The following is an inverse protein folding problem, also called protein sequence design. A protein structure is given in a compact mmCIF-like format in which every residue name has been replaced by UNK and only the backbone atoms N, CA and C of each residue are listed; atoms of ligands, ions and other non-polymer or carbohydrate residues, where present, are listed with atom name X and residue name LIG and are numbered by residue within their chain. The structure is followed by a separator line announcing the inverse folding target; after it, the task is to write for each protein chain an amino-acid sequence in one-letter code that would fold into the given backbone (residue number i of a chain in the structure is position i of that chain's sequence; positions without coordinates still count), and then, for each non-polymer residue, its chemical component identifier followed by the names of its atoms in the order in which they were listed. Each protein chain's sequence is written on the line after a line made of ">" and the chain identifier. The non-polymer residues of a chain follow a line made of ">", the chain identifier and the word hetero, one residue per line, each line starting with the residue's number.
data_IF_527292916036
#
_entry.id   IF_527292916036
#
_cell.length_a   1.000
_cell.length_b   1.000
_cell.length_c   1.000
_cell.angle_alpha   90.00
_cell.angle_beta   90.00
_cell.angle_gamma   90.00
#
_symmetry.space_group_name_H-M   'P 1'
#
loop_
_entity.id
_entity.type
_entity.pdbx_description
1 polymer ?
2 non-polymer ?
3 non-polymer ?
4 water ?
#
# COMPACT_ATOMS: atom_id res chain seq x y z
N UNK A 6 -8.48 -18.41 3.62
CA UNK A 6 -7.42 -17.67 4.30
C UNK A 6 -7.36 -18.06 5.77
N UNK A 7 -6.13 -18.04 6.38
CA UNK A 7 -5.91 -18.21 7.82
C UNK A 7 -6.51 -16.98 8.55
N UNK A 8 -6.63 -17.03 9.89
CA UNK A 8 -7.16 -15.95 10.73
C UNK A 8 -6.37 -14.66 10.50
N UNK A 9 -5.03 -14.77 10.52
CA UNK A 9 -4.16 -13.61 10.34
C UNK A 9 -4.34 -13.03 8.93
N UNK A 10 -4.54 -13.88 7.91
CA UNK A 10 -4.77 -13.41 6.54
C UNK A 10 -6.17 -12.78 6.39
N UNK A 11 -7.17 -13.23 7.18
CA UNK A 11 -8.48 -12.58 7.18
C UNK A 11 -8.35 -11.18 7.79
N UNK A 12 -7.53 -11.02 8.88
CA UNK A 12 -7.26 -9.70 9.46
C UNK A 12 -6.58 -8.80 8.40
N UNK A 13 -5.62 -9.36 7.63
CA UNK A 13 -4.96 -8.61 6.55
C UNK A 13 -5.98 -8.20 5.49
N UNK A 14 -6.84 -9.14 5.07
CA UNK A 14 -7.87 -8.83 4.06
C UNK A 14 -8.82 -7.72 4.56
N UNK A 15 -9.18 -7.74 5.86
CA UNK A 15 -10.00 -6.70 6.48
C UNK A 15 -9.33 -5.33 6.38
N UNK A 16 -8.02 -5.29 6.71
CA UNK A 16 -7.21 -4.06 6.59
C UNK A 16 -7.24 -3.57 5.14
N UNK A 17 -6.98 -4.48 4.18
CA UNK A 17 -6.94 -4.15 2.74
C UNK A 17 -8.27 -3.51 2.32
N UNK A 18 -9.41 -4.14 2.69
CA UNK A 18 -10.73 -3.59 2.38
C UNK A 18 -10.90 -2.18 2.98
N UNK A 19 -10.42 -1.97 4.22
CA UNK A 19 -10.51 -0.65 4.84
C UNK A 19 -9.68 0.37 4.07
N UNK A 20 -8.45 0.01 3.66
CA UNK A 20 -7.57 0.91 2.92
C UNK A 20 -8.20 1.32 1.58
N UNK A 21 -9.02 0.43 0.98
CA UNK A 21 -9.71 0.69 -0.29
C UNK A 21 -11.09 1.32 -0.12
N UNK A 22 -11.56 1.50 1.14
CA UNK A 22 -12.90 1.97 1.46
C UNK A 22 -13.06 3.47 1.29
N UNK A 23 -14.32 3.94 1.12
CA UNK A 23 -14.62 5.36 0.94
C UNK A 23 -14.13 6.20 2.11
N UNK A 24 -14.10 5.61 3.33
CA UNK A 24 -13.61 6.23 4.56
C UNK A 24 -12.27 6.96 4.36
N UNK A 25 -11.34 6.32 3.62
CA UNK A 25 -9.97 6.80 3.46
C UNK A 25 -9.62 7.29 2.04
N UNK A 26 -10.63 7.39 1.15
CA UNK A 26 -10.41 7.74 -0.26
C UNK A 26 -9.69 9.06 -0.49
N UNK A 27 -9.89 10.04 0.44
CA UNK A 27 -9.30 11.37 0.25
C UNK A 27 -7.77 11.35 0.18
N UNK A 28 -7.13 10.38 0.87
CA UNK A 28 -5.67 10.21 0.91
C UNK A 28 -5.19 8.86 0.37
N UNK A 29 -6.11 7.88 0.18
CA UNK A 29 -5.70 6.56 -0.33
C UNK A 29 -5.60 6.49 -1.85
N UNK A 30 -6.31 7.39 -2.57
CA UNK A 30 -6.45 7.27 -4.03
C UNK A 30 -5.11 7.20 -4.81
N UNK A 31 -4.02 7.87 -4.40
CA UNK A 31 -2.75 7.74 -5.15
C UNK A 31 -2.17 6.32 -5.13
N UNK A 32 -2.68 5.44 -4.24
CA UNK A 32 -2.17 4.09 -4.03
C UNK A 32 -3.09 2.99 -4.57
N UNK A 33 -4.19 3.39 -5.24
CA UNK A 33 -5.19 2.44 -5.72
C UNK A 33 -4.70 1.60 -6.89
N UNK A 34 -3.86 2.19 -7.77
CA UNK A 34 -3.40 1.52 -8.98
C UNK A 34 -1.89 1.77 -9.16
N UNK A 35 -1.22 0.98 -10.01
CA UNK A 35 0.21 1.21 -10.24
C UNK A 35 0.47 2.62 -10.73
N UNK A 36 1.59 3.23 -10.28
CA UNK A 36 2.06 4.51 -10.80
C UNK A 36 2.30 4.38 -12.31
N UNK A 37 1.58 5.20 -13.11
CA UNK A 37 1.76 5.23 -14.57
C UNK A 37 2.79 6.34 -14.82
N UNK A 38 4.08 5.95 -14.78
CA UNK A 38 5.22 6.86 -14.86
C UNK A 38 5.18 7.71 -16.13
N UNK A 39 4.94 7.08 -17.29
CA UNK A 39 4.86 7.76 -18.58
C UNK A 39 3.75 8.81 -18.58
N UNK A 40 2.54 8.43 -18.13
CA UNK A 40 1.37 9.30 -18.07
C UNK A 40 1.61 10.53 -17.20
N UNK A 41 2.33 10.35 -16.06
CA UNK A 41 2.61 11.41 -15.10
C UNK A 41 3.90 12.20 -15.40
N UNK A 42 4.63 11.80 -16.45
CA UNK A 42 5.89 12.43 -16.86
C UNK A 42 7.06 12.12 -15.94
N UNK A 43 6.96 11.02 -15.17
CA UNK A 43 7.96 10.61 -14.18
C UNK A 43 8.92 9.61 -14.84
N UNK A 44 9.76 10.12 -15.76
CA UNK A 44 10.59 9.28 -16.63
C UNK A 44 11.79 8.62 -15.93
N UNK A 45 12.03 8.99 -14.64
CA UNK A 45 13.06 8.40 -13.81
C UNK A 45 12.45 7.42 -12.76
N UNK A 46 11.10 7.30 -12.71
CA UNK A 46 10.45 6.49 -11.67
C UNK A 46 10.98 5.07 -11.59
N UNK A 47 11.06 4.38 -12.75
CA UNK A 47 11.47 2.97 -12.79
C UNK A 47 12.99 2.76 -12.69
N UNK A 48 13.78 3.86 -12.72
CA UNK A 48 15.21 3.81 -12.46
C UNK A 48 15.47 3.92 -10.94
N UNK A 49 14.55 4.59 -10.20
CA UNK A 49 14.66 4.82 -8.76
C UNK A 49 13.90 3.75 -7.96
N UNK A 50 12.72 3.35 -8.45
CA UNK A 50 11.86 2.33 -7.83
C UNK A 50 11.98 1.02 -8.60
N UNK A 51 12.71 0.05 -8.03
CA UNK A 51 12.99 -1.25 -8.66
C UNK A 51 11.84 -2.25 -8.49
N UNK A 52 11.00 -2.06 -7.44
CA UNK A 52 9.89 -2.95 -7.12
C UNK A 52 8.62 -2.15 -6.85
N UNK A 53 7.94 -1.70 -7.92
CA UNK A 53 6.67 -0.95 -7.74
C UNK A 53 5.62 -1.80 -7.00
N UNK A 54 4.77 -1.13 -6.22
CA UNK A 54 3.69 -1.83 -5.51
C UNK A 54 2.55 -0.84 -5.27
N UNK A 55 1.31 -1.36 -5.26
CA UNK A 55 0.10 -0.54 -5.08
C UNK A 55 -1.01 -1.46 -4.54
N UNK A 56 -2.13 -0.87 -4.10
CA UNK A 56 -3.19 -1.66 -3.48
C UNK A 56 -3.91 -2.60 -4.42
N UNK A 57 -4.00 -2.25 -5.75
CA UNK A 57 -4.64 -3.17 -6.72
C UNK A 57 -3.82 -4.44 -6.86
N UNK A 58 -2.47 -4.32 -6.82
CA UNK A 58 -1.55 -5.47 -6.89
C UNK A 58 -1.68 -6.32 -5.62
N UNK A 59 -1.75 -5.65 -4.45
CA UNK A 59 -1.94 -6.36 -3.18
C UNK A 59 -3.27 -7.13 -3.20
N UNK A 60 -4.34 -6.50 -3.74
CA UNK A 60 -5.66 -7.14 -3.81
C UNK A 60 -5.62 -8.36 -4.73
N UNK A 61 -4.95 -8.24 -5.90
CA UNK A 61 -4.82 -9.36 -6.84
C UNK A 61 -4.07 -10.53 -6.17
N UNK A 62 -3.00 -10.22 -5.43
CA UNK A 62 -2.19 -11.23 -4.74
C UNK A 62 -3.02 -11.91 -3.63
N UNK A 63 -3.83 -11.13 -2.88
CA UNK A 63 -4.71 -11.69 -1.84
C UNK A 63 -5.76 -12.62 -2.50
N UNK A 64 -6.41 -12.14 -3.59
CA UNK A 64 -7.44 -12.90 -4.33
C UNK A 64 -6.88 -14.22 -4.88
N UNK A 65 -5.61 -14.20 -5.34
CA UNK A 65 -4.90 -15.36 -5.90
C UNK A 65 -4.32 -16.28 -4.83
N UNK A 66 -4.47 -15.93 -3.53
CA UNK A 66 -3.93 -16.69 -2.40
C UNK A 66 -2.39 -16.76 -2.53
N UNK A 67 -1.78 -15.65 -3.01
CA UNK A 67 -0.34 -15.52 -3.19
C UNK A 67 0.32 -15.40 -1.81
N UNK A 68 -0.26 -14.60 -0.89
CA UNK A 68 0.31 -14.40 0.44
C UNK A 68 0.10 -15.62 1.31
N UNK A 69 1.19 -16.17 1.85
CA UNK A 69 1.14 -17.35 2.72
C UNK A 69 1.04 -16.97 4.20
N UNK A 70 1.31 -15.69 4.56
CA UNK A 70 1.24 -15.21 5.93
C UNK A 70 1.10 -13.69 5.98
N UNK A 71 0.75 -13.15 7.16
CA UNK A 71 0.54 -11.72 7.38
C UNK A 71 1.79 -10.90 7.09
N UNK A 72 2.97 -11.42 7.45
CA UNK A 72 4.26 -10.74 7.27
C UNK A 72 4.51 -10.43 5.78
N UNK A 73 4.16 -11.37 4.89
CA UNK A 73 4.34 -11.22 3.44
C UNK A 73 3.43 -10.12 2.91
N UNK A 74 2.16 -10.10 3.38
CA UNK A 74 1.20 -9.06 3.01
C UNK A 74 1.71 -7.69 3.47
N UNK A 75 2.14 -7.60 4.75
CA UNK A 75 2.60 -6.33 5.33
C UNK A 75 3.83 -5.80 4.60
N UNK A 76 4.72 -6.71 4.16
CA UNK A 76 5.93 -6.33 3.43
C UNK A 76 5.57 -5.61 2.12
N UNK A 77 4.52 -6.08 1.40
CA UNK A 77 4.08 -5.41 0.16
C UNK A 77 3.44 -4.06 0.46
N UNK A 78 2.61 -3.97 1.54
CA UNK A 78 1.99 -2.70 1.89
C UNK A 78 3.06 -1.67 2.26
N UNK A 79 4.05 -2.10 3.05
CA UNK A 79 5.14 -1.20 3.46
C UNK A 79 6.04 -0.84 2.29
N UNK A 80 6.25 -1.78 1.34
CA UNK A 80 7.04 -1.53 0.13
C UNK A 80 6.39 -0.37 -0.66
N UNK A 81 5.05 -0.40 -0.78
CA UNK A 81 4.29 0.64 -1.46
C UNK A 81 4.57 2.02 -0.83
N UNK A 82 4.50 2.12 0.52
CA UNK A 82 4.77 3.38 1.22
C UNK A 82 6.24 3.78 1.05
N UNK A 83 7.16 2.83 1.21
CA UNK A 83 8.60 3.07 1.06
C UNK A 83 8.95 3.64 -0.30
N UNK A 84 8.32 3.11 -1.37
CA UNK A 84 8.55 3.62 -2.73
C UNK A 84 8.16 5.09 -2.81
N UNK A 85 7.01 5.44 -2.17
CA UNK A 85 6.52 6.81 -2.12
C UNK A 85 7.51 7.74 -1.43
N UNK A 86 8.06 7.28 -0.27
CA UNK A 86 9.02 8.06 0.52
C UNK A 86 10.38 8.19 -0.18
N UNK A 87 10.75 7.19 -1.01
CA UNK A 87 12.01 7.21 -1.73
C UNK A 87 11.96 8.19 -2.90
N UNK A 88 10.87 8.13 -3.71
CA UNK A 88 10.79 8.88 -4.95
C UNK A 88 10.41 10.33 -4.76
N UNK A 89 9.47 10.59 -3.83
CA UNK A 89 8.82 11.89 -3.69
C UNK A 89 9.47 12.82 -2.70
N UNK A 90 9.56 14.13 -3.01
CA UNK A 90 10.09 15.09 -2.01
C UNK A 90 9.18 15.08 -0.79
N UNK A 91 9.76 15.21 0.42
CA UNK A 91 8.97 15.06 1.65
C UNK A 91 7.84 16.05 1.86
N UNK A 92 7.83 17.16 1.10
CA UNK A 92 6.81 18.21 1.19
C UNK A 92 5.74 18.11 0.10
N UNK A 93 5.78 17.05 -0.76
CA UNK A 93 4.75 16.79 -1.76
C UNK A 93 3.52 16.23 -1.03
N UNK A 94 2.30 16.61 -1.49
CA UNK A 94 1.04 16.16 -0.89
C UNK A 94 0.95 14.63 -0.83
N UNK A 95 1.52 13.94 -1.84
CA UNK A 95 1.44 12.46 -1.88
C UNK A 95 2.13 11.81 -0.68
N UNK A 96 3.18 12.45 -0.15
CA UNK A 96 3.92 11.94 1.02
C UNK A 96 3.06 12.10 2.29
N UNK A 97 2.37 13.25 2.42
CA UNK A 97 1.45 13.50 3.52
C UNK A 97 0.33 12.45 3.51
N UNK A 98 -0.18 12.13 2.31
CA UNK A 98 -1.23 11.15 2.08
C UNK A 98 -0.74 9.75 2.44
N UNK A 99 0.50 9.40 2.01
CA UNK A 99 1.12 8.12 2.37
C UNK A 99 1.22 7.98 3.90
N UNK A 100 1.69 9.04 4.59
CA UNK A 100 1.84 9.00 6.06
C UNK A 100 0.50 8.72 6.74
N UNK A 101 -0.57 9.38 6.27
CA UNK A 101 -1.92 9.22 6.82
C UNK A 101 -2.46 7.79 6.58
N UNK A 102 -2.29 7.28 5.36
CA UNK A 102 -2.76 5.91 5.07
C UNK A 102 -1.90 4.87 5.81
N UNK A 103 -0.58 5.15 5.99
CA UNK A 103 0.29 4.23 6.72
C UNK A 103 -0.07 4.19 8.20
N UNK A 104 -0.52 5.33 8.76
CA UNK A 104 -0.98 5.40 10.15
C UNK A 104 -2.20 4.48 10.33
N UNK A 105 -3.15 4.51 9.37
CA UNK A 105 -4.33 3.64 9.39
C UNK A 105 -3.88 2.18 9.36
N UNK A 106 -2.95 1.84 8.43
CA UNK A 106 -2.43 0.49 8.29
C UNK A 106 -1.75 0.00 9.56
N UNK A 107 -0.75 0.75 10.05
CA UNK A 107 0.10 0.31 11.17
C UNK A 107 -0.70 0.10 12.46
N UNK A 108 -1.64 1.00 12.74
CA UNK A 108 -2.42 0.89 13.98
C UNK A 108 -3.35 -0.34 13.92
N UNK A 109 -3.97 -0.60 12.75
CA UNK A 109 -4.83 -1.79 12.65
C UNK A 109 -4.02 -3.08 12.54
N UNK A 110 -2.88 -3.05 11.81
CA UNK A 110 -2.01 -4.23 11.67
C UNK A 110 -1.50 -4.68 13.05
N UNK A 111 -1.24 -3.70 13.95
CA UNK A 111 -0.77 -3.95 15.31
C UNK A 111 -1.78 -4.76 16.13
N UNK A 112 -3.08 -4.69 15.76
CA UNK A 112 -4.17 -5.42 16.42
C UNK A 112 -4.37 -6.83 15.83
N UNK A 113 -3.32 -7.39 15.18
CA UNK A 113 -3.28 -8.74 14.62
C UNK A 113 -3.65 -9.77 15.69
N UNK A 114 -4.60 -10.67 15.41
CA UNK A 114 -4.93 -11.72 16.39
C UNK A 114 -3.77 -12.71 16.53
N UNK A 115 -3.47 -13.12 17.78
CA UNK A 115 -2.38 -14.05 18.11
C UNK A 115 -2.81 -15.49 17.81
X LIG B 1 5.75 12.81 -8.05
X LIG B 1 3.47 12.02 -8.20
X LIG B 1 2.15 12.40 -8.45
X LIG B 1 1.11 11.58 -8.04
X LIG B 1 1.37 10.39 -7.39
X LIG B 1 -0.88 10.38 -7.70
X LIG B 1 -0.86 12.16 -9.51
X LIG B 1 -1.18 13.46 -4.73
X LIG B 1 -1.47 15.09 -6.44
X LIG B 1 4.56 12.93 -8.66
X LIG B 1 8.14 15.85 -8.02
X LIG B 1 9.43 13.91 -8.24
X LIG B 1 8.13 13.48 -7.57
X LIG B 1 4.37 13.74 -9.57
X LIG B 1 6.89 13.64 -8.39
X LIG B 1 9.15 15.21 -8.81
X LIG B 1 7.29 14.72 -7.44
X LIG B 1 3.73 10.81 -7.55
X LIG B 1 -0.40 11.79 -8.08
X LIG B 1 -0.81 12.85 -7.03
X LIG B 1 -1.12 14.15 -7.39
X LIG B 1 -1.49 14.74 -5.10
X LIG B 1 -0.84 12.51 -5.68
X LIG B 1 0.24 9.71 -7.02
X LIG B 1 2.68 9.98 -7.13
X LIG B 1 3.03 8.71 -6.41
X LIG B 1 4.18 8.47 -6.05
X LIG B 1 2.02 7.88 -6.14
X LIG B 1 2.21 6.67 -5.36
X LIG C 1 3.52 4.80 11.56
X LIG C 1 2.90 5.13 10.35
X LIG C 1 2.61 5.05 12.75
X LIG C 1 1.92 6.26 12.67
X LIG D 1 5.86 -13.43 -4.36
X LIG D 1 4.53 -13.00 -4.67
X LIG D 1 6.17 -14.79 -4.95
X LIG D 1 5.09 -15.70 -4.81
#
# INVERSE_FOLDING_TARGET
>A
GSMGKLSEQLKHCNGILKELLSKKHAAYAWPFYKPVDASALGLHDYHDIIKHPMDLSTVKRKMENRDYRDAQEFAADVRLMFSNCYKYNPPDHDVVAMARKLQDVFEFRYAKMPD
>B hetero
1 V9N N1 C4 C5 C6 C7 C8 C10 C13 C15 C17 C20 C21 C22 O2 C18 O3 C19 C3 C9 C11 C16 C14 C12 O1 C2 C1 O N C
>C hetero
1 EDO C1 O1 C2 O2
>D hetero
1 EDO C1 O1 C2 O2
#
